data_IF_709541186805
#
_entry.id   IF_709541186805
#
_cell.length_a   1.000
_cell.length_b   1.000
_cell.length_c   1.000
_cell.angle_alpha   90.00
_cell.angle_beta   90.00
_cell.angle_gamma   90.00
#
_symmetry.space_group_name_H-M   'P 1'
#
loop_
_entity.id
_entity.type
_entity.pdbx_description
1 polymer ?
#
# COMPACT_ATOMS: atom_id res chain seq x y z
N UNK A 1 20.85 1.78 -8.31
CA UNK A 1 19.66 2.77 -7.94
C UNK A 1 18.95 2.49 -6.52
N UNK A 2 19.22 3.69 -5.74
CA UNK A 2 18.12 3.36 -4.25
C UNK A 2 16.65 3.46 -5.02
N UNK A 3 15.54 2.61 -4.13
CA UNK A 3 14.57 2.29 -5.02
C UNK A 3 13.53 2.35 -3.97
N UNK A 4 12.79 3.17 -3.42
CA UNK A 4 11.44 3.51 -2.09
C UNK A 4 10.31 2.46 -2.56
N UNK A 5 9.56 1.93 -2.03
CA UNK A 5 8.60 0.77 -2.21
C UNK A 5 7.59 1.60 -1.21
N UNK A 6 6.73 1.85 -1.17
CA UNK A 6 5.24 1.88 -0.53
C UNK A 6 3.99 1.17 -0.91
N UNK A 7 3.56 0.35 0.50
CA UNK A 7 2.63 -0.44 0.48
C UNK A 7 1.35 -0.56 1.53
N UNK A 8 0.41 -0.37 1.08
CA UNK A 8 -0.55 -0.65 2.41
C UNK A 8 -1.70 -1.42 2.45
N UNK A 9 -2.30 -1.83 2.98
CA UNK A 9 -3.29 -3.08 3.01
C UNK A 9 -3.15 -4.42 4.12
N UNK A 10 -3.80 -5.36 3.57
CA UNK A 10 -3.94 -6.70 4.12
C UNK A 10 -2.79 -7.53 3.82
N UNK A 11 -2.41 -8.92 3.92
CA UNK A 11 -1.01 -9.60 3.36
C UNK A 11 -1.16 -9.54 1.79
N UNK A 12 -2.51 -9.74 1.25
CA UNK A 12 -2.37 -9.96 0.02
C UNK A 12 -1.87 -8.56 -0.88
N UNK A 13 -1.77 -7.52 -0.16
CA UNK A 13 -1.52 -5.87 -0.73
C UNK A 13 0.03 -6.05 -0.61
N UNK A 14 0.59 -6.63 0.51
CA UNK A 14 1.93 -6.29 0.94
C UNK A 14 3.13 -7.27 0.73
N UNK A 15 2.79 -8.66 0.59
CA UNK A 15 3.47 -9.64 -0.15
C UNK A 15 3.89 -9.46 -1.32
N UNK A 16 3.30 -8.56 -2.43
CA UNK A 16 3.72 -8.40 -3.74
C UNK A 16 4.69 -7.40 -3.57
N UNK A 17 4.98 -6.27 -2.52
CA UNK A 17 5.63 -5.84 -2.38
C UNK A 17 7.20 -6.73 -1.53
N UNK A 18 6.78 -7.01 -0.96
CA UNK A 18 8.09 -8.06 -0.17
C UNK A 18 8.66 -8.77 -1.78
N UNK A 19 8.28 -9.20 -1.95
CA UNK A 19 8.52 -10.44 -3.42
C UNK A 19 9.05 -9.23 -4.16
N UNK A 20 8.99 -7.97 -4.82
CA UNK A 20 9.50 -6.91 -5.38
C UNK A 20 10.77 -6.05 -4.53
N UNK A 21 10.78 -6.31 -3.50
CA UNK A 21 11.63 -5.33 -2.85
C UNK A 21 13.33 -6.73 -3.06
N UNK A 22 12.66 -8.06 -2.40
CA UNK A 22 13.83 -9.18 -2.39
C UNK A 22 13.94 -9.01 -3.77
N UNK A 23 13.56 -9.26 -5.25
CA UNK A 23 13.78 -9.08 -6.33
C UNK A 23 14.96 -8.20 -6.66
N UNK A 24 14.22 -6.63 -6.21
CA UNK A 24 14.95 -5.61 -6.40
C UNK A 24 16.75 -5.25 -6.22
N UNK A 25 16.85 -5.99 -4.77
CA UNK A 25 17.80 -6.38 -4.25
C UNK A 25 19.05 -7.34 -4.61
N UNK A 26 17.99 -8.52 -4.89
CA UNK A 26 19.21 -9.32 -5.89
C UNK A 26 19.48 -8.55 -7.37
N UNK A 27 18.72 -7.94 -7.42
CA UNK A 27 19.29 -6.83 -9.15
C UNK A 27 20.21 -5.71 -8.83
N UNK A 28 20.97 -5.66 -7.61
CA UNK A 28 21.56 -4.76 -6.83
C UNK A 28 21.56 -3.37 -6.76
N UNK A 29 20.33 -3.10 -6.09
CA UNK A 29 19.16 -1.67 -5.91
C UNK A 29 19.83 -2.07 -4.67
N UNK A 30 19.75 -1.25 -3.92
CA UNK A 30 19.49 -0.07 -2.38
C UNK A 30 18.00 -0.45 -2.52
N UNK A 31 17.20 -0.53 -1.73
CA UNK A 31 15.86 -1.31 -1.56
C UNK A 31 15.07 -0.17 -0.04
N UNK A 32 14.28 0.64 -0.01
CA UNK A 32 13.70 0.97 1.58
C UNK A 32 11.89 0.57 0.71
N UNK A 33 11.49 -0.42 1.76
CA UNK A 33 10.36 -0.68 1.70
C UNK A 33 9.48 -0.01 2.77
N UNK A 34 8.50 0.91 2.54
CA UNK A 34 7.36 1.20 3.43
C UNK A 34 5.94 0.67 3.92
N UNK A 35 5.92 0.48 4.76
CA UNK A 35 4.55 -1.02 4.89
C UNK A 35 3.50 -0.39 5.95
N UNK A 36 2.34 -0.29 5.72
CA UNK A 36 1.35 0.42 6.03
C UNK A 36 0.48 -1.17 6.62
N UNK A 37 0.70 -1.83 7.51
CA UNK A 37 0.02 -3.34 7.27
C UNK A 37 -1.15 -3.07 8.27
N UNK A 38 -2.45 -3.76 7.74
CA UNK A 38 -3.90 -3.19 8.58
C UNK A 38 -4.06 -4.77 9.02
N UNK A 39 -3.12 -5.69 9.64
CA UNK A 39 -3.64 -6.88 9.86
C UNK A 39 -3.06 -7.57 11.26
N UNK A 40 -2.20 -6.38 11.60
CA UNK A 40 -0.91 -6.49 12.60
C UNK A 40 0.08 -7.60 11.96
N UNK A 41 0.79 -7.65 11.71
CA UNK A 41 1.91 -8.36 11.01
C UNK A 41 3.24 -8.08 10.77
N UNK A 42 4.28 -8.30 11.61
CA UNK A 42 5.58 -8.10 11.44
C UNK A 42 6.25 -8.94 10.18
N UNK A 43 7.06 -8.09 9.20
CA UNK A 43 7.77 -7.99 7.97
C UNK A 43 9.38 -7.96 8.70
N UNK A 44 9.20 -8.10 9.67
CA UNK A 44 11.62 -7.57 10.18
C UNK A 44 12.32 -8.60 9.27
N UNK A 45 11.50 -9.87 9.49
CA UNK A 45 12.35 -11.16 9.47
C UNK A 45 12.22 -11.30 7.79
N UNK A 46 11.43 -10.69 7.37
CA UNK A 46 11.45 -10.56 5.50
C UNK A 46 12.57 -9.88 5.00
N UNK A 47 12.66 -8.62 5.75
CA UNK A 47 13.72 -7.84 5.65
C UNK A 47 14.90 -8.03 5.85
N UNK A 48 14.84 -8.91 6.87
CA UNK A 48 16.43 -9.22 7.38
C UNK A 48 17.13 -9.95 6.30
N UNK A 49 15.98 -10.81 5.98
CA UNK A 49 16.51 -12.29 4.98
C UNK A 49 17.02 -12.32 3.62
N UNK A 50 16.58 -11.13 3.34
CA UNK A 50 16.58 -10.41 1.49
C UNK A 50 17.09 -9.12 1.89
N UNK A 51 17.57 -8.94 2.81
CA UNK A 51 18.36 -7.49 3.03
C UNK A 51 17.78 -6.09 2.08
N UNK A 52 16.58 -5.88 2.44
CA UNK A 52 16.03 -4.56 2.48
C UNK A 52 15.46 -3.88 3.40
N UNK A 53 15.85 -2.92 3.79
CA UNK A 53 15.46 -1.56 4.83
C UNK A 53 13.82 -1.41 4.77
N UNK A 54 13.25 -1.99 6.07
CA UNK A 54 11.97 -2.04 6.17
C UNK A 54 11.05 -0.64 7.49
N UNK A 55 10.53 0.03 6.97
CA UNK A 55 9.80 1.26 7.76
C UNK A 55 8.53 1.06 8.03
N UNK A 56 7.80 0.76 9.00
CA UNK A 56 6.73 0.27 9.32
C UNK A 56 5.76 1.77 9.57
N UNK A 57 4.79 2.04 9.19
CA UNK A 57 3.52 3.18 9.70
C UNK A 57 2.43 2.79 10.10
N UNK A 58 2.66 2.45 11.78
CA UNK A 58 1.54 1.33 12.76
C UNK A 58 -0.26 2.44 12.22
N UNK A 59 -1.09 1.53 12.20
CA UNK A 59 -2.27 2.09 11.91
C UNK A 59 -2.83 2.38 13.51
N UNK A 60 -3.00 3.67 14.32
CA UNK A 60 -3.56 3.83 15.97
C UNK A 60 -4.84 2.92 15.59
N UNK A 61 -5.35 3.03 14.85
CA UNK A 61 -6.71 2.50 14.94
C UNK A 61 -6.93 1.13 14.78
N UNK A 62 -5.99 0.45 14.84
CA UNK A 62 -5.41 -1.30 14.72
C UNK A 62 -4.41 -1.40 15.37
N UNK A 63 -4.12 -1.50 16.63
CA UNK A 63 -2.99 -1.91 17.56
C UNK A 63 -2.79 -3.13 17.70
N UNK A 64 -4.08 -3.92 17.24
CA UNK A 64 -3.36 -5.75 17.97
C UNK A 64 -4.04 -6.31 16.82
N UNK A 65 -3.90 -7.61 16.73
CA UNK A 65 -4.53 -8.60 15.47
C UNK A 65 -5.77 -8.68 15.76
N UNK A 66 -6.39 -8.57 17.00
CA UNK A 66 -7.27 -8.99 17.31
C UNK A 66 -8.04 -8.24 17.42
N UNK A 67 -7.68 -7.11 17.42
CA UNK A 67 -8.90 -5.75 16.89
C UNK A 67 -9.08 -6.04 15.42
N UNK A 68 -7.73 -6.02 14.76
CA UNK A 68 -7.88 -6.25 13.41
C UNK A 68 -8.72 -6.93 12.71
N UNK A 69 -8.76 -8.70 13.05
CA UNK A 69 -9.86 -9.05 13.03
C UNK A 69 -11.21 -8.86 13.17
N UNK A 70 -11.65 -8.42 14.55
CA UNK A 70 -12.69 -8.06 14.69
C UNK A 70 -13.81 -6.84 13.47
N UNK A 71 -13.16 -6.07 13.67
CA UNK A 71 -12.79 -4.89 12.07
C UNK A 71 -12.91 -5.39 10.80
N UNK A 72 -12.10 -6.15 10.18
CA UNK A 72 -12.47 -6.54 9.34
C UNK A 72 -13.23 -7.94 9.02
N UNK A 73 -13.84 -8.51 9.47
CA UNK A 73 -15.09 -9.36 9.80
C UNK A 73 -16.73 -8.96 9.70
N UNK A 74 -16.50 -7.25 10.51
CA UNK A 74 -17.74 -6.25 10.50
C UNK A 74 -17.81 -6.35 9.36
N UNK A 75 -16.61 -5.43 8.30
CA UNK A 75 -16.71 -5.20 6.60
C UNK A 75 -16.66 -5.80 6.24
N UNK A 76 -16.37 -7.26 5.78
CA UNK A 76 -16.50 -8.78 5.21
C UNK A 76 -18.04 -9.14 5.12
N UNK A 77 -18.77 -8.91 6.00
CA UNK A 77 -20.01 -9.77 6.35
C UNK A 77 -21.04 -9.02 5.61
N UNK A 78 -20.10 -7.17 5.06
CA UNK A 78 -21.12 -6.40 4.61
C UNK A 78 -21.54 -6.90 2.77
N UNK A 79 -23.00 -6.97 2.54
CA UNK A 79 -23.51 -7.35 1.51
C UNK A 79 -23.27 -6.03 0.47
N UNK A 80 -22.98 -4.74 1.10
CA UNK A 80 -22.41 -3.98 -0.14
C UNK A 80 -21.58 -3.25 -0.32
N UNK A 81 -20.72 -3.37 -1.83
CA UNK A 81 -19.37 -3.12 -1.76
C UNK A 81 -18.86 -1.88 -1.63
N UNK A 82 -19.77 -0.88 -1.98
CA UNK A 82 -19.34 0.29 -2.06
C UNK A 82 -19.18 0.90 -0.24
N UNK A 83 -20.04 0.01 0.78
CA UNK A 83 -20.40 0.50 2.02
C UNK A 83 -18.82 -0.30 2.35
N UNK A 84 -18.63 -1.58 2.10
CA UNK A 84 -17.15 -2.09 2.36
C UNK A 84 -15.83 -1.16 2.27
N UNK A 85 -16.17 -0.39 0.64
CA UNK A 85 -14.69 -0.05 0.48
C UNK A 85 -14.73 1.55 1.38
N UNK A 86 -15.69 2.26 1.79
CA UNK A 86 -16.28 2.84 2.21
C UNK A 86 -15.62 2.79 4.17
N UNK A 87 -15.81 1.48 4.39
CA UNK A 87 -15.01 1.03 5.51
C UNK A 87 -13.79 0.96 5.84
N UNK A 88 -13.47 0.45 4.84
CA UNK A 88 -11.68 0.03 4.32
C UNK A 88 -11.11 1.80 4.69
N UNK A 89 -11.74 2.35 3.98
CA UNK A 89 -11.34 3.71 3.82
C UNK A 89 -10.83 4.67 5.09
N UNK A 90 -12.22 4.90 6.08
CA UNK A 90 -12.37 5.15 7.33
C UNK A 90 -11.97 4.45 8.38
N UNK A 91 -11.47 2.88 8.53
CA UNK A 91 -10.82 2.26 9.57
C UNK A 91 -8.99 1.76 9.14
N UNK A 92 -9.09 1.53 7.69
CA UNK A 92 -7.70 1.21 7.50
C UNK A 92 -6.69 2.34 6.57
N UNK A 93 -7.66 3.35 6.18
CA UNK A 93 -6.65 4.04 5.23
C UNK A 93 -6.22 6.07 5.86
N UNK A 94 -7.60 6.63 6.61
CA UNK A 94 -7.64 7.81 7.13
C UNK A 94 -6.96 8.14 8.02
N UNK A 95 -7.02 7.55 9.11
CA UNK A 95 -5.73 7.57 10.45
C UNK A 95 -4.51 7.86 10.11
N UNK A 96 -4.20 6.86 9.22
CA UNK A 96 -2.70 7.06 8.57
C UNK A 96 -2.28 7.70 7.25
N UNK A 97 -3.08 7.85 6.74
CA UNK A 97 -3.21 9.24 5.61
C UNK A 97 -1.63 9.67 5.64
N UNK A 98 -1.53 11.05 6.79
CA UNK A 98 -0.71 11.95 6.87
C UNK A 98 0.44 11.22 7.51
N UNK A 99 0.47 10.07 7.86
CA UNK A 99 1.99 9.06 8.30
C UNK A 99 2.57 8.51 7.49
N UNK A 100 1.38 7.80 6.02
CA UNK A 100 1.87 7.18 5.38
C UNK A 100 2.46 8.47 4.46
N UNK A 101 1.96 9.83 4.17
CA UNK A 101 2.28 11.28 3.42
C UNK A 101 3.95 11.47 3.91
N UNK A 102 4.11 11.61 5.17
CA UNK A 102 5.33 12.16 5.82
C UNK A 102 6.48 10.89 5.12
N UNK A 103 6.29 9.43 5.19
CA UNK A 103 6.77 8.28 4.77
C UNK A 103 7.22 8.37 3.90
N UNK A 104 6.25 8.95 2.88
CA UNK A 104 6.26 8.86 0.88
C UNK A 104 7.09 10.34 0.63
N UNK A 105 7.04 11.35 1.43
CA UNK A 105 8.02 12.23 1.39
C UNK A 105 9.29 12.24 1.80
N UNK A 106 10.00 11.51 2.99
CA UNK A 106 11.37 11.14 3.12
C UNK A 106 11.48 10.14 2.11
N UNK A 107 10.85 9.06 1.89
CA UNK A 107 11.02 8.23 0.80
C UNK A 107 11.45 8.91 -0.59
N UNK A 108 11.04 9.87 -0.95
CA UNK A 108 11.06 10.68 -1.94
C UNK A 108 12.61 11.37 -2.17
N UNK A 109 13.01 11.88 -0.88
CA UNK A 109 14.24 12.38 -0.52
C UNK A 109 15.19 11.77 -0.41
N UNK A 110 15.11 10.48 -0.75
CA UNK A 110 16.45 9.57 -0.40
C UNK A 110 16.35 8.48 -1.42
N UNK A 111 15.54 8.08 -2.07
CA UNK A 111 15.71 7.70 -3.29
C UNK A 111 15.86 8.34 -4.87
N UNK A 112 15.88 7.18 -5.80
CA UNK A 112 16.26 7.80 -7.21
C UNK A 112 15.03 7.76 -8.01
N UNK A 113 14.17 7.09 -7.60
CA UNK A 113 12.70 6.23 -7.90
C UNK A 113 11.99 5.98 -6.79
N UNK A 114 10.78 6.05 -7.04
CA UNK A 114 9.95 5.27 -6.17
C UNK A 114 8.41 4.09 -6.75
N UNK A 115 8.09 3.26 -6.17
CA UNK A 115 7.15 2.61 -6.35
C UNK A 115 5.83 2.04 -5.32
N UNK A 116 4.76 2.95 -5.64
CA UNK A 116 3.41 2.63 -4.90
C UNK A 116 2.54 1.52 -4.94
N UNK A 117 2.10 1.12 -4.12
CA UNK A 117 0.63 0.44 -4.36
C UNK A 117 -0.48 1.54 -4.64
N UNK A 118 -1.36 0.76 -5.56
CA UNK A 118 -2.30 1.67 -6.17
C UNK A 118 -3.47 2.53 -5.27
N UNK A 119 -3.28 2.18 -3.94
CA UNK A 119 -4.10 3.15 -3.28
C UNK A 119 -3.43 3.76 -2.51
N UNK A 120 -1.62 3.68 -2.82
CA UNK A 120 -1.14 4.98 -1.65
C UNK A 120 -0.58 6.51 -2.54
N UNK A 121 -2.11 7.12 -2.80
CA UNK A 121 -1.76 7.88 -3.30
C UNK A 121 -1.36 9.11 -2.61
N UNK A 122 -0.70 9.21 -1.25
CA UNK A 122 0.00 10.18 -0.80
C UNK A 122 1.26 10.09 -1.32
N UNK A 123 1.89 8.67 -1.90
CA UNK A 123 3.83 8.56 -2.69
C UNK A 123 3.30 9.51 -3.83
N UNK A 124 2.15 9.22 -4.57
CA UNK A 124 2.03 9.52 -6.07
C UNK A 124 2.20 11.45 -5.28
N UNK A 125 1.19 12.04 -4.88
CA UNK A 125 1.71 13.65 -4.58
C UNK A 125 3.12 14.04 -4.02
N UNK A 126 3.48 13.32 -3.10
CA UNK A 126 4.44 13.18 -2.53
C UNK A 126 5.82 13.36 -3.47
N UNK A 127 5.91 12.33 -4.42
CA UNK A 127 6.73 12.12 -5.50
C UNK A 127 6.64 13.20 -6.87
N UNK A 128 5.15 13.93 -6.99
CA UNK A 128 5.10 14.87 -8.28
C UNK A 128 5.75 15.64 -7.54
N UNK A 129 5.56 16.16 -6.34
CA UNK A 129 6.32 17.32 -5.72
C UNK A 129 7.63 17.53 -5.58
N UNK A 130 8.35 16.32 -5.19
CA UNK A 130 9.70 16.25 -5.33
C UNK A 130 10.03 15.73 -7.14
N UNK A 131 9.25 15.58 -7.81
CA UNK A 131 10.11 15.44 -9.09
C UNK A 131 10.94 14.65 -9.30
N UNK A 132 10.55 13.23 -8.40
CA UNK A 132 11.18 11.85 -8.25
C UNK A 132 10.01 11.02 -9.24
N UNK A 133 10.90 9.96 -9.95
CA UNK A 133 10.01 9.35 -10.92
C UNK A 133 9.10 8.29 -10.20
N UNK A 134 8.12 8.32 -10.64
CA UNK A 134 6.72 6.68 -9.73
C UNK A 134 5.91 6.05 -10.54
N UNK A 135 6.24 5.14 -9.99
CA UNK A 135 5.61 4.08 -10.51
C UNK A 135 4.16 3.41 -9.74
N UNK A 136 3.42 2.86 -10.89
CA UNK A 136 1.70 2.51 -9.79
C UNK A 136 1.52 0.39 -9.45
N UNK A 137 1.63 0.11 -8.90
CA UNK A 137 1.67 -1.50 -9.00
C UNK A 137 0.26 -1.96 -8.63
N UNK A 138 -0.66 -2.25 -8.88
CA UNK A 138 -2.14 -2.90 -8.86
C UNK A 138 -1.83 -3.87 -8.46
N UNK A 139 -2.05 -4.60 -7.59
CA UNK A 139 -2.10 -6.04 -6.95
C UNK A 139 -3.51 -6.84 -7.33
N UNK A 140 -4.43 -6.51 -8.00
CA UNK A 140 -6.06 -6.62 -7.87
C UNK A 140 -6.52 -6.29 -9.26
N UNK A 141 -6.66 -7.03 -10.50
CA UNK A 141 -7.13 -6.42 -11.62
C UNK A 141 -8.01 -5.66 -12.19
N UNK A 142 -8.95 -5.73 -11.04
CA UNK A 142 -10.58 -5.01 -10.92
C UNK A 142 -9.88 -3.56 -11.38
N UNK A 143 -8.78 -3.01 -10.59
CA UNK A 143 -7.83 -1.78 -10.06
C UNK A 143 -7.37 -1.27 -11.72
N UNK A 144 -7.09 -2.16 -12.82
CA UNK A 144 -6.59 -1.83 -14.05
C UNK A 144 -7.96 -1.51 -15.14
N UNK A 145 -7.28 0.23 -15.40
CA UNK A 145 -8.45 1.05 -15.93
C UNK A 145 -8.42 -0.12 -17.22
N UNK A 146 -9.97 0.16 -17.85
CA UNK A 146 -10.32 -0.85 -18.94
C UNK A 146 -11.69 -0.13 -19.50
N UNK A 147 -11.57 0.00 -20.50
CA UNK A 147 -12.60 0.61 -21.52
C UNK A 147 -13.65 -0.43 -22.39
N UNK A 148 -13.40 -1.53 -21.47
CA UNK A 148 -14.98 -3.01 -22.16
C UNK A 148 -15.19 -3.38 -20.76
N UNK A 149 -14.02 -3.58 -19.97
CA UNK A 149 -15.16 -3.78 -18.46
C UNK A 149 -14.87 -2.61 -17.15
N UNK A 150 -16.05 -2.61 -16.98
CA UNK A 150 -16.71 -1.73 -15.48
C UNK A 150 -16.23 -2.49 -14.44
N UNK A 151 -15.79 -1.78 -13.44
CA UNK A 151 -15.65 -2.17 -11.86
C UNK A 151 -17.04 -2.87 -11.59
N UNK A 152 -16.86 -3.78 -11.06
CA UNK A 152 -18.52 -3.63 -10.09
C UNK A 152 -18.72 -3.13 -9.18
N UNK A 153 -19.92 -2.47 -9.05
CA UNK A 153 -20.65 -1.42 -8.17
C UNK A 153 -20.42 -0.29 -8.55
N UNK A 154 -19.96 0.41 -9.70
CA UNK A 154 -19.75 1.70 -10.28
C UNK A 154 -20.81 1.90 -11.11
N UNK A 155 -21.88 3.09 -11.35
CA UNK A 155 -22.64 3.21 -12.06
C UNK A 155 -22.05 3.38 -13.67
N UNK A 156 -23.19 2.98 -14.48
CA UNK A 156 -22.45 3.35 -15.90
C UNK A 156 -22.71 4.50 -16.37
N UNK A 157 -21.49 5.14 -16.72
CA UNK A 157 -21.23 6.74 -17.62
C UNK A 157 -21.88 7.09 -18.61
N UNK A 158 -22.22 5.82 -19.31
CA UNK A 158 -22.05 5.66 -20.75
C UNK A 158 -20.97 6.27 -21.66
N UNK A 159 -20.47 5.30 -21.40
CA UNK A 159 -18.91 5.96 -22.44
C UNK A 159 -19.63 5.08 -23.85
#
# INVERSE_FOLDING_TARGET
>A
MKIGLQAWGSEGDIQPFTALAAGLVKAGHSVTLVVTDNIGRDYRDLAKRFGYQLVSVPNPQIPTAEEADRVWRQIIDLANPIQQAELVMKHGFDPVVEAMYAAARQLCAENDGVVGHFFVYPLRVAAEKAGVPVATVNVVHNCIPSAWIRPPGLPDLGC
#
